data_IF_799306819285
#
_entry.id   IF_799306819285
#
_cell.length_a   1.000
_cell.length_b   1.000
_cell.length_c   1.000
_cell.angle_alpha   90.00
_cell.angle_beta   90.00
_cell.angle_gamma   90.00
#
_symmetry.space_group_name_H-M   'P 1'
#
loop_
_entity.id
_entity.type
_entity.pdbx_description
1 polymer ?
#
# COMPACT_ATOMS: atom_id res chain seq x y z
N UNK A 1 21.88 -32.54 26.70
CA UNK A 1 23.03 -32.06 25.76
C UNK A 1 22.36 -32.91 24.11
N UNK A 2 21.45 -32.37 23.89
CA UNK A 2 20.45 -32.74 22.54
C UNK A 2 20.82 -31.89 21.34
N UNK A 3 21.68 -31.97 20.51
CA UNK A 3 22.18 -31.45 19.21
C UNK A 3 21.76 -32.05 18.50
N UNK A 4 20.31 -31.88 17.64
CA UNK A 4 20.09 -32.08 16.18
C UNK A 4 18.97 -31.80 15.59
N UNK A 5 18.95 -30.52 15.27
CA UNK A 5 17.91 -30.07 14.92
C UNK A 5 18.40 -29.09 13.15
N UNK A 6 19.31 -28.67 13.12
CA UNK A 6 20.12 -27.55 11.61
C UNK A 6 20.20 -28.11 10.94
N UNK A 7 19.82 -29.04 10.08
CA UNK A 7 20.91 -29.27 8.48
C UNK A 7 19.58 -29.46 7.46
N UNK A 8 18.34 -29.01 7.27
CA UNK A 8 17.50 -28.73 6.18
C UNK A 8 17.53 -28.02 5.30
N UNK A 9 18.10 -26.66 5.41
CA UNK A 9 18.12 -25.75 4.24
C UNK A 9 19.36 -25.66 3.41
N UNK A 10 19.57 -25.92 1.92
CA UNK A 10 20.19 -25.47 1.04
C UNK A 10 21.15 -25.86 0.28
N UNK A 11 19.78 -26.71 -0.84
CA UNK A 11 20.50 -27.39 -1.88
C UNK A 11 19.57 -26.66 -3.34
N UNK A 12 18.93 -25.63 -3.39
CA UNK A 12 18.64 -25.25 -3.91
C UNK A 12 19.52 -24.73 -5.75
N UNK A 13 19.53 -25.35 -6.32
CA UNK A 13 20.17 -24.62 -7.52
C UNK A 13 20.18 -23.39 -8.13
N UNK A 14 21.26 -22.80 -8.09
CA UNK A 14 21.18 -21.17 -8.61
C UNK A 14 20.22 -21.11 -9.66
N UNK A 15 19.70 -21.87 -10.68
CA UNK A 15 18.97 -21.72 -11.94
C UNK A 15 17.66 -21.83 -11.25
N UNK A 16 16.87 -22.62 -10.37
CA UNK A 16 16.02 -22.56 -9.73
C UNK A 16 15.81 -21.59 -8.33
N UNK A 17 16.78 -21.05 -7.68
CA UNK A 17 16.43 -19.99 -6.90
C UNK A 17 16.46 -18.67 -8.12
N UNK A 18 16.68 -18.41 -8.76
CA UNK A 18 16.76 -17.12 -9.88
C UNK A 18 15.63 -17.05 -10.60
N UNK A 19 14.74 -18.31 -10.88
CA UNK A 19 13.52 -18.83 -11.38
C UNK A 19 12.54 -18.02 -10.18
N UNK A 20 12.78 -18.39 -8.82
CA UNK A 20 11.69 -18.24 -8.03
C UNK A 20 12.24 -16.65 -7.80
N UNK A 21 13.14 -16.13 -7.83
CA UNK A 21 13.31 -14.68 -7.22
C UNK A 21 12.69 -14.27 -8.47
N UNK A 22 12.65 -14.43 -9.56
CA UNK A 22 11.82 -13.48 -11.00
C UNK A 22 10.53 -13.92 -11.00
N UNK A 23 9.81 -14.89 -10.26
CA UNK A 23 8.43 -14.84 -10.00
C UNK A 23 8.00 -14.44 -8.50
N UNK A 24 8.87 -14.50 -7.80
CA UNK A 24 8.67 -13.51 -6.44
C UNK A 24 8.68 -12.15 -7.22
N UNK A 25 9.05 -11.54 -8.28
CA UNK A 25 9.37 -10.18 -8.36
C UNK A 25 8.12 -9.64 -9.51
N UNK A 26 7.41 -10.99 -9.87
CA UNK A 26 6.50 -10.78 -10.56
C UNK A 26 5.32 -10.61 -10.01
N UNK A 27 5.00 -10.95 -8.99
CA UNK A 27 4.29 -10.76 -7.61
C UNK A 27 4.01 -9.33 -6.97
N UNK A 28 4.89 -8.36 -7.45
CA UNK A 28 4.73 -7.34 -7.04
C UNK A 28 3.73 -6.17 -7.80
N UNK A 29 3.73 -5.37 -7.40
CA UNK A 29 2.23 -4.22 -8.11
C UNK A 29 3.00 -3.35 -9.28
N UNK A 30 2.76 -4.11 -10.42
CA UNK A 30 3.78 -3.65 -11.74
C UNK A 30 3.45 -1.67 -11.41
N UNK A 31 2.53 -0.93 -11.18
CA UNK A 31 2.87 0.34 -10.71
C UNK A 31 4.23 0.82 -10.13
N UNK A 32 4.09 0.26 -8.53
CA UNK A 32 4.75 0.57 -8.02
C UNK A 32 6.47 -0.61 -7.69
N UNK A 33 6.41 -1.44 -8.35
CA UNK A 33 7.54 -2.36 -8.83
C UNK A 33 8.87 -1.41 -9.02
N UNK A 34 9.15 -0.66 -10.03
CA UNK A 34 10.03 0.28 -10.01
C UNK A 34 10.97 0.95 -9.54
N UNK A 35 9.73 1.72 -8.76
CA UNK A 35 10.37 2.16 -7.57
C UNK A 35 10.88 1.84 -6.54
N UNK A 36 10.48 0.42 -6.09
CA UNK A 36 11.60 -0.70 -5.43
C UNK A 36 12.48 -1.41 -5.88
N UNK A 37 13.19 -1.95 -6.79
CA UNK A 37 14.01 -1.78 -7.65
C UNK A 37 15.15 -0.69 -7.31
N UNK A 38 14.50 0.73 -7.63
CA UNK A 38 15.63 1.70 -7.37
C UNK A 38 15.94 1.57 -6.07
N UNK A 39 14.93 1.96 -4.73
CA UNK A 39 15.27 2.31 -3.35
C UNK A 39 16.39 0.77 -3.18
N UNK A 40 16.24 0.19 -3.16
CA UNK A 40 16.99 -1.00 -2.77
C UNK A 40 17.96 -1.71 -3.25
N UNK A 41 18.34 -0.66 -4.49
CA UNK A 41 19.78 -1.76 -5.47
C UNK A 41 21.03 -1.55 -4.58
N UNK A 42 21.14 -0.73 -3.94
CA UNK A 42 22.26 -0.29 -2.83
C UNK A 42 22.55 -0.97 -1.79
N UNK A 43 21.28 -2.05 -1.26
CA UNK A 43 21.30 -2.67 0.10
C UNK A 43 21.88 -3.93 -0.26
N UNK A 44 23.85 -4.10 0.34
CA UNK A 44 24.53 -4.83 -0.45
C UNK A 44 24.29 -5.95 0.49
N UNK A 45 23.60 -7.56 0.02
CA UNK A 45 24.17 -8.71 0.11
C UNK A 45 23.85 -9.10 1.80
N UNK A 46 24.27 -8.82 2.53
CA UNK A 46 23.58 -9.09 4.13
C UNK A 46 22.54 -8.34 4.72
N UNK A 47 21.34 -9.04 5.57
CA UNK A 47 20.96 -8.11 5.68
C UNK A 47 20.33 -8.74 7.67
N UNK A 48 21.80 -8.80 8.26
CA UNK A 48 21.50 -8.99 9.73
C UNK A 48 20.30 -7.91 9.96
N UNK A 49 19.79 -8.61 11.48
CA UNK A 49 18.64 -7.38 11.91
C UNK A 49 19.30 -6.31 12.52
N UNK A 50 20.70 -6.11 12.66
CA UNK A 50 21.65 -5.23 12.92
C UNK A 50 21.96 -4.11 11.83
N UNK A 51 21.81 -4.43 10.58
CA UNK A 51 22.21 -3.69 10.10
C UNK A 51 20.93 -2.93 9.39
N UNK A 52 19.70 -3.35 9.27
CA UNK A 52 18.36 -3.29 9.35
C UNK A 52 17.73 -2.15 10.17
N UNK A 53 18.42 -2.56 11.61
CA UNK A 53 18.30 -1.34 12.76
C UNK A 53 18.74 -0.25 12.35
N UNK A 54 19.99 -0.34 11.97
CA UNK A 54 20.87 0.67 11.92
C UNK A 54 20.39 1.34 10.80
N UNK A 55 19.94 0.96 9.78
CA UNK A 55 19.43 1.60 8.64
C UNK A 55 17.98 1.93 8.61
N UNK A 56 16.63 1.76 9.32
CA UNK A 56 15.74 2.05 9.88
C UNK A 56 15.45 2.82 10.72
N UNK A 57 17.07 3.55 11.93
CA UNK A 57 17.09 4.03 13.09
C UNK A 57 17.47 5.36 12.28
N UNK A 58 18.39 5.86 11.03
CA UNK A 58 18.28 6.82 10.29
C UNK A 58 17.24 7.18 10.11
N UNK A 59 16.22 6.22 8.86
CA UNK A 59 15.41 6.40 7.75
C UNK A 59 14.12 6.97 9.09
N UNK A 60 14.02 6.63 10.36
CA UNK A 60 12.70 7.17 11.25
C UNK A 60 13.07 8.53 12.18
N UNK A 61 13.90 9.13 11.49
CA UNK A 61 14.61 10.69 11.81
C UNK A 61 13.97 11.23 10.58
N UNK A 62 14.23 10.91 9.36
CA UNK A 62 13.46 11.73 8.23
C UNK A 62 12.37 11.79 8.13
N UNK A 63 11.67 10.48 7.99
CA UNK A 63 10.51 10.00 7.41
C UNK A 63 9.72 10.14 8.50
N UNK A 64 8.39 10.26 7.93
CA UNK A 64 6.66 9.87 8.62
C UNK A 64 6.65 8.27 9.26
N UNK A 65 6.35 7.95 9.96
CA UNK A 65 5.70 6.39 10.80
C UNK A 65 5.22 6.04 9.47
N UNK A 66 4.18 6.28 8.85
CA UNK A 66 3.34 6.21 7.63
C UNK A 66 4.28 5.27 6.64
N UNK A 67 5.37 5.96 5.92
CA UNK A 67 6.08 5.79 5.19
C UNK A 67 7.11 5.05 5.52
N UNK A 68 7.85 5.13 6.91
CA UNK A 68 8.34 4.24 7.23
C UNK A 68 7.95 2.42 7.43
N UNK A 69 6.63 2.78 7.64
CA UNK A 69 6.04 1.03 7.71
C UNK A 69 6.10 0.82 6.03
N UNK A 70 5.51 2.11 4.75
CA UNK A 70 5.64 1.44 3.69
C UNK A 70 7.30 0.67 3.22
N UNK A 71 8.07 1.61 3.87
CA UNK A 71 9.42 1.26 3.13
C UNK A 71 9.87 0.16 3.72
N UNK A 72 9.38 -0.28 5.45
CA UNK A 72 9.68 -1.65 5.65
C UNK A 72 8.97 -2.85 4.83
N UNK A 73 7.84 -2.39 4.33
CA UNK A 73 6.65 -3.71 3.90
C UNK A 73 6.94 -4.20 2.02
N UNK A 74 7.92 -2.65 1.69
CA UNK A 74 8.62 -2.58 0.26
C UNK A 74 9.82 -3.66 0.60
N UNK A 75 11.05 -3.61 1.29
CA UNK A 75 12.02 -4.34 1.77
C UNK A 75 11.06 -6.05 2.01
N UNK A 76 10.37 -6.43 2.59
CA UNK A 76 9.65 -6.95 2.62
C UNK A 76 9.33 -8.02 1.64
N UNK A 77 8.67 -7.43 0.82
CA UNK A 77 8.47 -7.56 -0.43
C UNK A 77 9.56 -7.98 -1.57
N UNK A 78 10.34 -7.08 -1.67
CA UNK A 78 11.32 -7.25 -2.73
C UNK A 78 12.29 -8.49 -2.68
N UNK A 79 12.88 -8.17 -1.15
CA UNK A 79 13.78 -9.46 -0.93
C UNK A 79 13.87 -10.57 -0.20
N UNK A 80 12.65 -10.84 -0.38
CA UNK A 80 12.15 -12.26 0.18
C UNK A 80 12.84 -12.54 1.59
N UNK A 81 12.97 -11.73 2.38
CA UNK A 81 13.97 -11.82 3.85
C UNK A 81 12.91 -12.27 4.40
N UNK A 82 13.03 -13.29 5.87
CA UNK A 82 12.42 -13.72 6.79
C UNK A 82 12.58 -12.55 7.78
N UNK A 83 11.92 -11.66 7.48
CA UNK A 83 12.04 -10.33 8.90
C UNK A 83 10.92 -10.65 9.68
N UNK A 84 9.99 -12.09 9.48
CA UNK A 84 9.24 -12.29 11.04
C UNK A 84 10.55 -12.79 12.24
N UNK A 85 11.26 -13.23 12.02
CA UNK A 85 12.60 -13.32 12.90
C UNK A 85 12.80 -12.14 14.05
N UNK A 86 12.75 -10.99 13.27
CA UNK A 86 13.45 -9.92 13.66
C UNK A 86 12.35 -8.84 14.80
N UNK A 87 12.24 -9.20 15.70
CA UNK A 87 12.25 -8.55 17.10
C UNK A 87 12.35 -7.38 17.43
N UNK A 88 13.68 -6.95 17.23
CA UNK A 88 14.21 -5.82 18.01
C UNK A 88 13.59 -5.13 16.67
N UNK A 89 13.88 -5.23 15.15
CA UNK A 89 13.47 -4.35 14.69
C UNK A 89 11.52 -3.67 14.05
N UNK A 90 11.11 -4.92 14.60
CA UNK A 90 9.57 -4.50 14.72
C UNK A 90 9.07 -3.51 15.97
N UNK A 91 10.18 -3.67 16.66
CA UNK A 91 9.78 -2.83 18.10
C UNK A 91 10.39 -1.39 18.10
N UNK A 92 11.20 -1.38 17.65
CA UNK A 92 11.49 0.50 16.65
C UNK A 92 10.64 0.49 15.67
N UNK A 93 9.96 -0.06 14.67
CA UNK A 93 9.02 0.30 13.64
C UNK A 93 7.70 0.72 14.95
N UNK A 94 7.87 -0.07 15.49
CA UNK A 94 6.35 0.32 16.51
C UNK A 94 6.53 1.51 17.32
N UNK A 95 7.19 1.49 18.09
CA UNK A 95 7.93 2.61 18.90
C UNK A 95 7.47 4.23 17.90
N UNK A 96 7.96 3.94 16.57
CA UNK A 96 7.79 4.95 15.79
C UNK A 96 6.62 5.49 15.25
N UNK A 97 5.82 4.64 15.41
CA UNK A 97 4.26 4.60 15.42
C UNK A 97 3.71 4.98 16.03
N UNK A 98 3.71 4.99 17.30
CA UNK A 98 2.93 4.67 18.52
C UNK A 98 1.72 6.43 19.10
N UNK A 99 2.87 7.16 18.73
CA UNK A 99 1.97 8.61 18.71
C UNK A 99 1.71 9.58 17.40
N UNK A 100 1.58 8.18 15.97
CA UNK A 100 0.87 8.65 14.78
C UNK A 100 -0.18 9.10 14.60
N UNK A 101 -0.50 10.39 14.46
CA UNK A 101 -2.03 10.61 13.98
C UNK A 101 -2.11 11.03 12.81
N UNK A 102 -2.90 10.14 12.13
CA UNK A 102 -2.82 10.40 10.59
C UNK A 102 -3.70 11.68 9.81
N UNK A 103 -3.18 12.62 9.39
CA UNK A 103 -3.83 13.58 8.97
C UNK A 103 -4.62 13.22 8.27
N UNK A 104 -5.86 13.28 8.04
CA UNK A 104 -7.06 12.96 7.40
C UNK A 104 -7.39 14.22 6.62
N UNK A 105 -8.08 14.26 5.15
CA UNK A 105 -7.98 15.21 4.36
C UNK A 105 -9.49 16.05 4.55
N UNK A 106 -9.70 17.09 4.55
CA UNK A 106 -10.51 17.81 5.09
C UNK A 106 -12.14 17.04 4.19
N UNK A 107 -12.69 16.63 4.89
CA UNK A 107 -14.30 16.45 4.40
C UNK A 107 -14.84 17.96 4.20
N UNK A 108 -15.50 17.87 2.64
CA UNK A 108 -15.94 18.79 2.00
C UNK A 108 -17.32 18.58 2.33
N UNK A 109 -18.09 19.81 3.60
CA UNK A 109 -19.69 20.19 3.36
C UNK A 109 -20.63 20.32 2.10
N UNK A 110 -21.55 19.99 2.73
CA UNK A 110 -22.48 20.10 1.39
C UNK A 110 -22.60 21.50 0.70
N UNK A 111 -22.52 22.55 1.53
CA UNK A 111 -22.27 23.90 1.13
C UNK A 111 -21.29 24.39 0.80
N UNK A 112 -19.96 23.93 0.84
CA UNK A 112 -18.31 23.67 -0.12
C UNK A 112 -18.83 22.88 -1.36
N UNK A 113 -19.70 22.20 -1.38
CA UNK A 113 -19.82 21.57 -2.52
C UNK A 113 -20.83 22.41 -3.74
N UNK A 114 -22.10 22.82 -2.98
CA UNK A 114 -22.81 23.40 -3.54
C UNK A 114 -22.18 24.65 -4.25
N UNK A 115 -21.26 25.27 -3.50
CA UNK A 115 -20.98 26.46 -3.65
C UNK A 115 -19.66 26.25 -5.41
N UNK A 116 -18.72 25.13 -4.98
CA UNK A 116 -17.82 24.68 -6.11
C UNK A 116 -18.80 24.20 -6.80
N UNK A 117 -19.68 23.55 -7.22
CA UNK A 117 -20.99 23.40 -8.38
C UNK A 117 -21.47 24.74 -8.91
N UNK A 118 -21.89 25.66 -8.25
CA UNK A 118 -22.51 27.17 -8.80
C UNK A 118 -21.39 27.83 -9.43
N UNK A 119 -20.05 27.71 -8.19
CA UNK A 119 -19.22 29.31 -8.71
C UNK A 119 -17.56 28.93 -9.53
N UNK A 120 -17.60 27.47 -9.60
CA UNK A 120 -16.36 27.00 -9.60
C UNK A 120 -16.21 26.85 -11.55
N UNK A 121 -15.61 27.71 -12.53
CA UNK A 121 -16.05 28.33 -13.98
C UNK A 121 -15.60 26.02 -14.72
N UNK A 122 -17.02 26.23 -15.90
CA UNK A 122 -17.34 24.80 -16.24
C UNK A 122 -16.14 24.25 -17.38
N UNK A 123 -15.57 25.48 -17.49
CA UNK A 123 -14.32 25.09 -19.06
C UNK A 123 -13.37 24.42 -18.54
N UNK A 124 -12.68 24.39 -16.98
CA UNK A 124 -12.17 23.89 -16.07
C UNK A 124 -12.97 22.36 -14.98
N UNK A 125 -13.86 22.81 -14.99
CA UNK A 125 -14.34 21.62 -13.78
C UNK A 125 -15.72 20.64 -14.25
N UNK A 126 -16.12 21.14 -15.66
CA UNK A 126 -17.19 20.45 -15.97
C UNK A 126 -17.46 19.20 -15.60
N UNK A 127 -16.28 17.68 -15.90
CA UNK A 127 -16.08 16.66 -15.48
C UNK A 127 -16.58 16.42 -14.23
N UNK A 128 -15.77 17.43 -13.53
CA UNK A 128 -15.94 16.89 -11.89
C UNK A 128 -17.28 17.49 -11.69
N UNK A 129 -17.67 18.45 -12.16
CA UNK A 129 -19.03 19.09 -11.30
C UNK A 129 -20.05 17.88 -11.78
N UNK A 130 -19.80 17.02 -13.06
CA UNK A 130 -21.25 16.22 -13.54
C UNK A 130 -21.17 15.06 -13.12
N UNK A 131 -20.10 14.58 -12.61
CA UNK A 131 -19.54 13.80 -12.11
C UNK A 131 -20.10 13.48 -10.63
N UNK A 132 -19.97 14.25 -9.31
CA UNK A 132 -20.57 15.22 -8.41
C UNK A 132 -21.92 15.31 -8.14
N UNK A 133 -22.58 15.89 -9.29
CA UNK A 133 -24.11 15.84 -8.86
C UNK A 133 -24.58 14.30 -9.35
N UNK A 134 -24.14 13.25 -9.86
CA UNK A 134 -24.43 11.72 -10.69
C UNK A 134 -24.61 10.97 -9.07
N UNK A 135 -23.07 11.12 -8.55
CA UNK A 135 -23.16 10.88 -7.07
C UNK A 135 -23.97 11.63 -6.00
N UNK A 136 -24.39 12.81 -6.24
CA UNK A 136 -24.82 13.06 -4.94
C UNK A 136 -26.60 12.48 -5.04
N UNK A 137 -26.82 12.83 -6.39
CA UNK A 137 -27.99 12.13 -7.01
C UNK A 137 -28.61 10.59 -6.31
N UNK A 138 -27.48 9.51 -6.45
CA UNK A 138 -27.68 8.43 -6.46
C UNK A 138 -27.77 8.21 -4.78
N UNK A 139 -27.08 8.98 -4.44
CA UNK A 139 -27.99 9.47 -2.68
C UNK A 139 -28.80 9.67 -2.28
N UNK A 140 -29.35 10.65 -2.72
CA UNK A 140 -30.47 10.90 -2.16
C UNK A 140 -31.79 10.01 -2.87
N UNK A 141 -31.97 9.30 -4.01
CA UNK A 141 -32.48 8.59 -4.13
C UNK A 141 -32.52 7.27 -3.47
N UNK A 142 -31.67 6.63 -2.79
CA UNK A 142 -31.19 5.96 -2.15
C UNK A 142 -30.89 5.60 -0.72
N UNK A 143 -31.20 6.85 -0.24
CA UNK A 143 -31.25 7.70 1.09
C UNK A 143 -33.21 6.88 1.27
N UNK A 144 -33.65 6.71 0.66
CA UNK A 144 -35.34 6.98 0.90
C UNK A 144 -35.26 5.24 1.09
N UNK A 145 -34.72 4.39 0.57
CA UNK A 145 -34.96 2.99 0.44
C UNK A 145 -34.00 1.98 1.91
N UNK A 146 -32.99 2.57 2.12
CA UNK A 146 -32.07 1.65 2.98
C UNK A 146 -32.46 1.63 4.66
N UNK A 147 -33.75 1.32 4.83
CA UNK A 147 -33.56 0.13 5.93
C UNK A 147 -33.91 -1.03 5.78
N UNK A 148 -32.82 -2.02 5.58
CA UNK A 148 -32.79 -3.17 5.49
C UNK A 148 -31.78 -3.74 4.52
N UNK A 149 -31.13 -4.86 5.56
CA UNK A 149 -29.63 -5.46 4.17
C UNK A 149 -28.44 -4.56 3.97
N UNK A 150 -27.38 -5.04 4.68
CA UNK A 150 -26.31 -4.69 4.50
C UNK A 150 -25.24 -4.46 3.57
N UNK A 151 -24.94 -2.89 3.39
CA UNK A 151 -24.36 -2.52 2.36
C UNK A 151 -22.41 -3.19 2.87
N UNK A 152 -22.44 -4.34 2.66
CA UNK A 152 -21.46 -4.91 2.33
C UNK A 152 -20.37 -4.51 1.02
N UNK A 153 -19.30 -3.41 1.25
CA UNK A 153 -18.11 -3.79 0.73
C UNK A 153 -18.23 -3.39 -0.83
N UNK A 154 -17.61 -2.35 -1.57
CA UNK A 154 -16.64 -2.42 -2.46
C UNK A 154 -17.39 -2.07 -4.02
N UNK A 155 -17.84 -1.24 -4.42
CA UNK A 155 -17.49 -0.68 -6.00
C UNK A 155 -17.31 -1.99 -6.98
N UNK A 156 -18.49 -1.75 -7.77
CA UNK A 156 -18.32 -2.36 -9.28
C UNK A 156 -17.18 -1.88 -9.83
N UNK A 157 -17.32 -2.44 -10.67
CA UNK A 157 -16.33 -2.28 -11.95
C UNK A 157 -17.33 -2.03 -12.49
N UNK A 158 -16.77 -0.69 -13.62
CA UNK A 158 -17.37 -0.28 -14.92
C UNK A 158 -16.97 -1.31 -15.80
N UNK A 159 -17.43 -2.49 -16.56
CA UNK A 159 -17.21 -3.61 -17.46
C UNK A 159 -17.82 -3.00 -18.85
N UNK A 160 -17.42 -2.52 -20.05
CA UNK A 160 -18.02 -1.79 -20.95
C UNK A 160 -18.40 -3.31 -21.87
N UNK A 161 -19.79 -3.87 -22.33
CA UNK A 161 -19.76 -4.31 -23.51
C UNK A 161 -18.88 -4.69 -24.72
N UNK A 162 -17.84 -5.67 -24.71
CA UNK A 162 -17.51 -5.95 -26.11
C UNK A 162 -18.50 -6.37 -27.04
N UNK A 163 -18.73 -5.48 -28.16
CA UNK A 163 -19.48 -5.94 -28.91
C UNK A 163 -18.71 -6.76 -30.29
N UNK A 164 -19.12 -8.25 -29.99
CA UNK A 164 -18.55 -9.45 -31.06
C UNK A 164 -19.00 -9.12 -32.24
N UNK A 165 -19.05 -8.66 -33.36
CA UNK A 165 -18.89 -8.70 -34.79
C UNK A 165 -18.65 -9.87 -35.27
#
# INVERSE_FOLDING_TARGET
MDSDSDLFINYTSPGVAEVAQNSSMKLLPKKSQQKYKITYKDITTSYSENVLMAYFGELRQKIKPNSLRIQYSMLRSTRNVDIPKYVKLKALLKRKSHDYKPKKSKVLTLQEINQFLHEAPDDKYLFTKVNLKEITLDYLLNSNFVTLSGISCLYYRYIPPTTVT
#
